data_IF_886942125552
#
_entry.id   IF_886942125552
#
_cell.length_a   1.000
_cell.length_b   1.000
_cell.length_c   1.000
_cell.angle_alpha   90.00
_cell.angle_beta   90.00
_cell.angle_gamma   90.00
#
_symmetry.space_group_name_H-M   'P 1'
#
loop_
_entity.id
_entity.type
_entity.pdbx_description
1 polymer ?
#
# COMPACT_ATOMS: atom_id res chain seq x y z
N UNK A 1 31.34 32.25 -28.64
CA UNK A 1 30.97 30.58 -28.00
C UNK A 1 30.57 30.45 -26.73
N UNK A 2 30.87 31.02 -26.09
CA UNK A 2 30.31 31.40 -24.11
C UNK A 2 29.08 30.92 -24.24
N UNK A 3 28.28 32.56 -24.85
CA UNK A 3 26.86 32.42 -24.76
C UNK A 3 25.96 30.91 -25.21
N UNK A 4 26.16 30.50 -26.66
CA UNK A 4 25.71 29.08 -27.16
C UNK A 4 26.01 28.03 -25.76
N UNK A 5 27.06 27.66 -25.18
CA UNK A 5 27.22 26.34 -24.36
C UNK A 5 26.22 26.86 -23.32
N UNK A 6 26.30 28.07 -22.86
CA UNK A 6 25.23 28.25 -21.52
C UNK A 6 24.05 28.23 -21.73
N UNK A 7 23.82 28.91 -23.15
CA UNK A 7 21.89 28.04 -23.01
C UNK A 7 21.64 26.62 -22.88
N UNK A 8 22.40 25.80 -23.68
CA UNK A 8 22.73 24.50 -23.98
C UNK A 8 22.72 23.88 -22.27
N UNK A 9 23.36 24.19 -21.62
CA UNK A 9 23.40 23.46 -20.09
C UNK A 9 22.23 24.04 -19.39
N UNK A 10 21.43 25.20 -19.47
CA UNK A 10 19.97 25.18 -19.23
C UNK A 10 19.35 24.82 -19.62
N UNK A 11 19.04 24.53 -20.94
CA UNK A 11 18.22 23.38 -20.99
C UNK A 11 18.13 21.97 -21.30
N UNK A 12 19.30 21.38 -20.75
CA UNK A 12 19.86 20.07 -20.22
C UNK A 12 19.52 20.05 -18.87
N UNK A 13 19.41 21.26 -18.20
CA UNK A 13 19.08 21.24 -16.86
C UNK A 13 17.43 21.03 -16.60
N UNK A 14 16.85 22.26 -17.70
CA UNK A 14 15.06 22.12 -17.41
C UNK A 14 14.40 20.48 -17.70
N UNK A 15 15.44 20.01 -19.18
CA UNK A 15 14.76 18.66 -19.49
C UNK A 15 14.78 17.31 -18.64
N UNK A 16 15.97 17.88 -18.11
CA UNK A 16 16.42 16.25 -16.71
C UNK A 16 15.03 16.88 -15.20
N UNK A 17 14.91 18.45 -15.11
CA UNK A 17 13.86 18.62 -14.42
C UNK A 17 11.92 18.02 -14.79
N UNK A 18 12.12 18.23 -16.25
CA UNK A 18 10.97 17.80 -16.39
C UNK A 18 10.53 16.17 -16.18
N UNK A 19 12.24 15.18 -16.87
CA UNK A 19 12.07 14.10 -16.70
C UNK A 19 12.03 13.40 -15.42
N UNK A 20 12.40 14.07 -14.51
CA UNK A 20 12.27 13.39 -13.29
C UNK A 20 10.55 13.92 -12.54
N UNK A 21 10.23 15.39 -12.78
CA UNK A 21 8.72 15.18 -12.28
C UNK A 21 7.55 14.86 -13.74
N UNK A 22 7.88 14.41 -14.49
CA UNK A 22 7.09 13.65 -15.26
C UNK A 22 6.58 12.36 -14.27
N UNK A 23 6.64 12.38 -13.05
CA UNK A 23 5.91 11.78 -11.81
C UNK A 23 4.93 11.33 -11.92
N UNK A 24 4.41 9.93 -12.71
CA UNK A 24 3.45 9.01 -12.90
C UNK A 24 4.82 8.01 -12.33
N UNK A 25 4.32 7.38 -10.84
CA UNK A 25 4.24 6.14 -10.41
C UNK A 25 3.18 5.46 -10.69
N UNK A 26 2.60 6.19 -11.44
CA UNK A 26 0.91 5.74 -11.28
C UNK A 26 0.47 5.45 -13.03
N UNK A 27 0.74 4.72 -13.89
CA UNK A 27 0.30 4.20 -14.49
C UNK A 27 -0.84 3.46 -14.69
N UNK A 28 -1.92 3.64 -13.95
CA UNK A 28 -2.80 2.54 -14.14
C UNK A 28 -2.79 1.63 -15.38
N UNK A 29 -2.66 0.67 -15.50
CA UNK A 29 -2.79 -0.26 -16.76
C UNK A 29 -4.34 -0.05 -17.43
N UNK A 30 -4.65 1.32 -18.03
CA UNK A 30 -6.19 1.79 -18.93
C UNK A 30 -6.32 0.38 -19.49
N UNK A 31 -6.63 -1.07 -18.98
CA UNK A 31 -6.63 -2.40 -20.01
C UNK A 31 -8.44 -2.41 -19.36
N UNK A 32 -9.19 -2.42 -20.48
CA UNK A 32 -10.52 -2.76 -20.83
C UNK A 32 -10.96 -2.71 -19.57
N UNK A 33 -11.98 -2.03 -18.57
CA UNK A 33 -13.14 -2.13 -18.08
C UNK A 33 -13.34 -3.87 -18.17
N UNK A 34 -12.84 -4.97 -16.81
CA UNK A 34 -13.02 -5.84 -16.37
C UNK A 34 -14.27 -5.37 -15.67
N UNK A 35 -15.15 -6.37 -16.23
CA UNK A 35 -16.57 -6.72 -15.05
C UNK A 35 -16.23 -6.97 -13.49
N UNK A 36 -16.49 -6.53 -12.75
CA UNK A 36 -16.42 -7.05 -11.37
C UNK A 36 -17.32 -8.46 -11.36
N UNK A 37 -16.65 -9.75 -10.76
CA UNK A 37 -17.55 -10.53 -10.60
C UNK A 37 -18.47 -10.30 -9.85
N UNK A 38 -19.85 -10.82 -9.72
CA UNK A 38 -20.65 -10.73 -8.97
C UNK A 38 -20.46 -11.02 -7.69
N UNK A 39 -20.52 -12.42 -7.10
CA UNK A 39 -19.63 -12.75 -6.06
C UNK A 39 -18.86 -11.55 -5.00
N UNK A 40 -18.06 -11.27 -5.95
CA UNK A 40 -16.93 -10.36 -5.38
C UNK A 40 -17.67 -9.00 -4.88
N UNK A 41 -18.60 -8.53 -5.72
CA UNK A 41 -19.64 -7.52 -5.31
C UNK A 41 -20.33 -7.17 -4.88
N UNK A 42 -20.96 -8.32 -4.24
CA UNK A 42 -21.62 -8.75 -2.99
C UNK A 42 -21.09 -8.78 -1.70
N UNK A 43 -19.61 -9.31 -2.14
CA UNK A 43 -19.20 -9.31 -0.34
C UNK A 43 -18.43 -8.18 -0.17
N UNK A 44 -18.29 -7.15 -1.00
CA UNK A 44 -17.32 -5.70 -0.58
C UNK A 44 -18.40 -4.87 -0.87
N UNK A 45 -19.60 -5.00 -0.91
CA UNK A 45 -21.05 -4.30 -0.50
C UNK A 45 -21.51 -4.95 0.51
N UNK A 46 -21.83 -5.98 1.48
CA UNK A 46 -21.98 -6.60 2.39
C UNK A 46 -20.98 -5.93 3.88
N UNK A 47 -19.36 -6.36 3.21
CA UNK A 47 -18.65 -5.95 4.07
C UNK A 47 -18.43 -4.51 4.34
N UNK A 48 -19.05 -3.75 3.13
CA UNK A 48 -18.66 -2.18 2.92
C UNK A 48 -19.59 -1.52 4.08
N UNK A 49 -20.95 -2.01 4.33
CA UNK A 49 -21.77 -1.56 5.14
C UNK A 49 -22.25 -2.07 6.82
N UNK A 50 -21.09 -2.72 7.07
CA UNK A 50 -20.66 -2.72 8.17
C UNK A 50 -19.65 -1.81 9.17
N UNK A 51 -18.92 -1.27 8.13
CA UNK A 51 -18.38 0.34 8.52
C UNK A 51 -19.33 1.34 9.04
N UNK A 52 -20.35 1.81 8.35
CA UNK A 52 -21.37 2.31 8.55
C UNK A 52 -22.14 2.48 10.06
N UNK A 53 -22.25 1.56 10.67
CA UNK A 53 -22.62 1.07 11.92
C UNK A 53 -21.56 1.61 13.02
N UNK A 54 -20.56 2.16 12.50
CA UNK A 54 -19.68 2.75 13.42
C UNK A 54 -18.80 4.82 13.33
N UNK A 55 -19.74 4.75 11.93
CA UNK A 55 -19.40 6.01 11.65
C UNK A 55 -18.47 6.50 10.89
N UNK A 56 -17.41 4.89 10.34
CA UNK A 56 -16.33 4.95 9.64
C UNK A 56 -16.35 5.13 8.04
N UNK A 57 -15.43 5.43 7.27
CA UNK A 57 -16.03 5.55 5.97
C UNK A 57 -16.30 4.06 5.70
N UNK A 58 -17.12 4.02 4.38
CA UNK A 58 -17.28 2.28 3.95
C UNK A 58 -16.75 2.09 3.16
N UNK A 59 -15.41 1.77 2.72
CA UNK A 59 -14.27 0.97 2.27
C UNK A 59 -14.16 -0.23 2.85
N UNK A 60 -14.48 -1.09 1.68
CA UNK A 60 -14.23 -2.52 1.92
C UNK A 60 -12.86 -2.96 1.01
N UNK A 61 -12.41 -3.94 1.54
CA UNK A 61 -11.35 -5.01 0.79
C UNK A 61 -11.64 -6.22 0.82
N UNK A 62 -11.28 -7.16 -0.02
CA UNK A 62 -10.76 -8.70 0.27
C UNK A 62 -9.55 -8.94 -0.58
N UNK A 63 -9.08 -9.62 0.15
CA UNK A 63 -7.98 -10.54 -0.48
C UNK A 63 -7.98 -12.21 -0.72
N UNK A 64 -7.78 -12.47 -2.03
CA UNK A 64 -8.20 -13.60 -3.39
C UNK A 64 -6.65 -14.16 -2.95
N UNK A 65 -7.37 -15.69 -3.27
CA UNK A 65 -6.02 -16.39 -3.37
C UNK A 65 -6.61 -17.91 -4.22
N UNK A 66 -5.82 -17.95 -5.57
CA UNK A 66 -6.84 -19.25 -6.33
C UNK A 66 -8.00 -18.82 -6.67
N UNK A 67 -8.87 -17.82 -6.70
CA UNK A 67 -10.06 -17.60 -6.82
C UNK A 67 -11.02 -17.69 -5.81
N UNK A 68 -10.46 -17.72 -4.52
CA UNK A 68 -10.84 -18.36 -3.19
C UNK A 68 -10.58 -16.59 -2.13
N UNK A 69 -11.82 -16.12 -1.84
CA UNK A 69 -11.43 -15.14 -0.60
C UNK A 69 -11.00 -15.25 0.34
N UNK A 70 -10.03 -15.25 0.81
CA UNK A 70 -8.91 -15.72 1.89
C UNK A 70 -8.69 -14.98 2.99
N UNK A 71 -9.22 -13.25 2.77
CA UNK A 71 -9.78 -12.06 3.72
C UNK A 71 -10.32 -11.35 3.72
N UNK A 72 -10.98 -10.90 4.22
CA UNK A 72 -12.36 -9.38 4.37
C UNK A 72 -11.76 -8.66 5.02
N UNK A 73 -11.81 -7.25 4.63
CA UNK A 73 -11.78 -6.20 5.63
C UNK A 73 -12.91 -5.01 5.17
N UNK A 74 -13.21 -4.22 6.03
CA UNK A 74 -13.39 -2.81 5.93
C UNK A 74 -13.22 -1.88 6.73
N UNK A 75 -13.00 -0.54 6.73
CA UNK A 75 -12.62 0.32 7.38
C UNK A 75 -13.23 0.72 9.19
N UNK A 76 -12.05 0.56 10.09
CA UNK A 76 -12.60 0.21 11.49
C UNK A 76 -11.65 1.23 11.97
N UNK A 77 -10.73 2.44 12.06
CA UNK A 77 -10.40 3.64 12.50
C UNK A 77 -11.55 4.09 13.35
N UNK A 78 -12.67 4.39 13.79
CA UNK A 78 -13.18 5.09 14.33
C UNK A 78 -13.65 3.92 15.50
N UNK A 79 -13.82 2.79 14.79
CA UNK A 79 -14.43 2.05 15.57
C UNK A 79 -13.54 1.59 16.53
N UNK A 80 -11.66 1.03 16.35
CA UNK A 80 -11.37 0.35 16.83
C UNK A 80 -9.90 1.46 17.61
N UNK A 81 -10.60 2.83 17.05
CA UNK A 81 -9.35 3.65 17.70
C UNK A 81 -8.17 3.26 17.08
N UNK A 82 -7.83 2.52 15.81
CA UNK A 82 -6.62 1.92 15.25
C UNK A 82 -6.45 3.08 14.02
N UNK A 83 -5.33 3.18 14.32
CA UNK A 83 -4.99 3.88 12.74
C UNK A 83 -4.70 2.97 11.42
N UNK A 84 -4.13 1.98 12.09
CA UNK A 84 -4.15 0.83 11.40
C UNK A 84 -5.15 -0.32 10.54
N UNK A 85 -6.37 0.69 11.18
CA UNK A 85 -7.82 -0.07 10.46
C UNK A 85 -8.87 0.38 9.45
N UNK A 86 -7.53 0.24 8.34
CA UNK A 86 -7.91 0.47 6.58
C UNK A 86 -8.60 -0.86 6.51
N UNK A 87 -9.17 -0.83 5.56
CA UNK A 87 -9.83 -2.00 4.75
C UNK A 87 -8.81 -2.68 4.01
N UNK A 88 -7.88 -2.61 3.63
CA UNK A 88 -6.73 -3.71 2.93
C UNK A 88 -6.16 -3.75 4.18
N UNK A 89 -5.67 -3.44 5.17
CA UNK A 89 -5.04 -3.78 6.37
C UNK A 89 -5.84 -4.95 6.99
N UNK A 90 -6.79 -4.39 7.18
CA UNK A 90 -7.63 -5.57 7.67
C UNK A 90 -7.88 -6.63 7.10
N UNK A 91 -7.95 -7.10 5.34
CA UNK A 91 -8.25 -7.40 4.95
C UNK A 91 -7.11 -8.91 4.94
N UNK A 92 -5.67 -7.86 4.82
CA UNK A 92 -4.41 -8.57 5.16
C UNK A 92 -4.36 -9.68 6.61
N UNK A 93 -4.79 -8.86 7.30
CA UNK A 93 -4.95 -9.01 8.62
C UNK A 93 -5.52 -10.45 8.92
N UNK A 94 -7.33 -10.53 8.50
CA UNK A 94 -8.27 -11.57 7.98
C UNK A 94 -7.40 -12.77 7.70
N UNK A 95 -6.46 -12.58 6.30
CA UNK A 95 -6.48 -13.52 5.65
C UNK A 95 -5.32 -14.08 6.45
N UNK A 96 -4.16 -13.56 7.08
CA UNK A 96 -3.31 -14.11 7.94
C UNK A 96 -4.06 -15.20 9.38
N UNK A 97 -4.90 -14.35 9.50
CA UNK A 97 -5.67 -14.58 10.69
C UNK A 97 -6.53 -16.37 10.11
N UNK A 98 -6.67 -16.27 9.10
CA UNK A 98 -7.62 -17.68 9.08
C UNK A 98 -6.49 -18.57 8.37
N UNK A 99 -5.31 -18.42 8.12
CA UNK A 99 -4.43 -19.20 7.13
C UNK A 99 -3.10 -19.66 8.53
N UNK A 100 -2.92 -18.60 9.28
CA UNK A 100 -1.60 -18.78 10.10
C UNK A 100 -0.68 -18.12 8.98
N UNK A 101 0.28 -16.90 9.56
CA UNK A 101 1.40 -16.46 9.04
C UNK A 101 2.33 -17.29 8.44
N UNK A 102 2.80 -18.15 9.03
CA UNK A 102 3.48 -19.18 8.25
C UNK A 102 3.16 -19.57 7.28
N UNK A 103 1.82 -19.90 7.07
CA UNK A 103 1.11 -20.71 5.77
C UNK A 103 0.75 -19.22 4.87
N UNK A 104 0.29 -18.63 5.38
CA UNK A 104 0.51 -16.96 5.09
C UNK A 104 1.61 -16.58 3.65
N UNK A 105 2.71 -17.30 4.52
CA UNK A 105 4.71 -16.49 3.79
C UNK A 105 4.26 -17.99 3.16
N UNK A 106 4.06 -19.09 2.76
CA UNK A 106 4.13 -19.48 1.75
C UNK A 106 3.61 -19.91 0.69
N UNK A 107 2.05 -18.67 0.91
CA UNK A 107 1.21 -19.23 -0.50
C UNK A 107 2.18 -18.43 -1.93
N UNK A 108 1.83 -18.64 -2.90
CA UNK A 108 2.19 -18.06 -4.19
C UNK A 108 1.61 -16.75 -4.37
N UNK A 109 2.78 -15.53 -4.53
CA UNK A 109 2.20 -14.20 -4.63
C UNK A 109 1.67 -13.85 -6.00
N UNK A 110 2.03 -14.41 -7.11
CA UNK A 110 1.58 -14.82 -8.22
C UNK A 110 -0.35 -14.56 -8.46
N UNK A 111 -0.95 -15.50 -7.50
CA UNK A 111 -2.07 -16.28 -7.57
C UNK A 111 -3.02 -15.30 -6.46
N UNK A 112 -2.47 -14.41 -5.80
CA UNK A 112 -2.60 -13.24 -4.83
C UNK A 112 -3.43 -12.35 -5.50
N UNK A 113 -4.39 -11.84 -4.99
CA UNK A 113 -4.77 -10.27 -5.36
C UNK A 113 -5.72 -9.34 -4.48
N UNK A 114 -5.48 -8.32 -4.00
CA UNK A 114 -6.59 -7.26 -3.73
C UNK A 114 -7.53 -7.13 -4.74
N UNK A 115 -8.87 -7.00 -3.99
CA UNK A 115 -9.93 -5.58 -4.91
C UNK A 115 -10.84 -5.14 -3.71
N UNK A 116 -10.45 -3.74 -4.08
CA UNK A 116 -11.18 -2.91 -3.00
C UNK A 116 -11.90 -1.54 -3.59
N UNK A 117 -12.87 -1.36 -2.89
CA UNK A 117 -14.07 -0.10 -3.40
C UNK A 117 -13.67 1.19 -4.08
N UNK A 118 -12.25 1.21 -2.83
CA UNK A 118 -11.30 3.09 -2.80
C UNK A 118 -9.94 2.72 -3.14
N UNK A 119 -9.75 3.30 -4.13
CA UNK A 119 -7.82 3.54 -4.14
C UNK A 119 -7.15 3.35 -2.97
N UNK A 120 -6.09 2.48 -3.01
CA UNK A 120 -5.18 2.42 -1.44
C UNK A 120 -4.64 3.79 -0.88
N UNK A 121 -4.24 3.91 0.21
CA UNK A 121 -3.31 5.20 0.16
C UNK A 121 -1.84 5.23 0.91
N UNK A 122 -0.85 5.15 0.76
CA UNK A 122 0.58 4.77 0.95
C UNK A 122 0.45 3.81 1.84
N UNK A 123 0.18 3.88 3.04
CA UNK A 123 0.44 3.13 4.53
C UNK A 123 -0.18 2.01 3.85
N UNK A 124 -1.59 1.47 3.03
CA UNK A 124 -1.97 0.63 2.48
C UNK A 124 -1.59 -0.36 1.74
N UNK A 125 -0.69 0.76 0.56
CA UNK A 125 0.71 0.37 -0.56
C UNK A 125 1.63 -0.10 -0.14
N UNK A 126 2.45 0.06 0.80
CA UNK A 126 3.25 0.38 1.71
C UNK A 126 2.90 -1.42 2.82
N UNK A 127 1.85 -1.54 2.95
CA UNK A 127 1.81 -2.95 3.62
C UNK A 127 1.80 -3.93 2.41
N UNK A 128 0.86 -3.57 1.99
CA UNK A 128 1.15 -4.80 0.67
C UNK A 128 2.42 -4.95 -0.49
N UNK A 129 3.23 -3.91 -0.31
CA UNK A 129 4.74 -3.98 -0.63
C UNK A 129 5.21 -5.23 -0.17
N UNK A 130 5.27 -4.97 1.81
CA UNK A 130 5.60 -5.47 2.56
C UNK A 130 5.54 -6.92 2.80
N UNK A 131 4.44 -7.76 2.15
CA UNK A 131 3.56 -8.69 1.70
C UNK A 131 3.67 -9.47 0.27
N UNK A 132 4.53 -8.78 0.06
CA UNK A 132 4.25 -8.95 -1.64
C UNK A 132 3.55 -9.53 -2.33
N UNK A 133 2.27 -8.65 -1.87
CA UNK A 133 1.33 -8.32 -2.63
C UNK A 133 1.13 -7.23 -3.90
N UNK A 134 1.38 -7.81 -5.34
CA UNK A 134 2.25 -6.77 -6.14
C UNK A 134 0.14 -6.79 -7.16
N UNK A 135 -0.95 -7.78 -7.28
CA UNK A 135 -1.97 -7.38 -7.88
C UNK A 135 -3.12 -6.66 -7.06
N UNK A 136 -3.90 -5.63 -7.47
CA UNK A 136 -5.06 -4.74 -6.63
C UNK A 136 -5.54 -4.22 -8.18
N UNK A 137 -6.57 -4.64 -7.83
CA UNK A 137 -8.28 -3.68 -8.60
C UNK A 137 -8.71 -2.98 -7.51
N UNK A 138 -8.95 -1.55 -8.01
CA UNK A 138 -10.23 -0.87 -6.94
C UNK A 138 -10.96 -0.06 -7.82
N UNK A 139 -12.26 0.29 -7.44
CA UNK A 139 -13.58 0.30 -8.01
C UNK A 139 -13.45 2.19 -8.50
N UNK A 140 -13.26 2.63 -7.27
CA UNK A 140 -12.95 4.04 -7.45
C UNK A 140 -11.47 5.11 -6.84
N UNK A 141 -10.88 5.99 -8.14
CA UNK A 141 -9.59 6.62 -7.63
C UNK A 141 -9.66 7.81 -6.78
N UNK A 142 -8.90 8.10 -6.29
CA UNK A 142 -8.49 9.44 -5.74
C UNK A 142 -8.36 10.31 -6.02
N UNK A 143 -8.95 11.76 -5.91
CA UNK A 143 -9.02 13.21 -7.14
C UNK A 143 -7.22 13.01 -6.87
N UNK A 144 -6.73 13.73 -7.75
CA UNK A 144 -5.48 14.40 -8.16
C UNK A 144 -5.01 15.13 -6.93
N UNK A 145 -5.67 15.77 -6.68
CA UNK A 145 -5.24 16.68 -5.37
C UNK A 145 -5.33 15.80 -3.99
N UNK A 146 -5.65 14.42 -3.98
CA UNK A 146 -5.19 14.13 -3.00
C UNK A 146 -3.56 13.70 -3.04
N UNK A 147 -3.21 13.20 -4.76
CA UNK A 147 -1.74 12.79 -4.86
C UNK A 147 -0.95 13.73 -4.92
N UNK A 148 -1.54 14.99 -5.16
CA UNK A 148 -0.49 16.39 -5.18
C UNK A 148 0.13 16.40 -3.46
N UNK A 149 -0.69 15.90 -2.47
CA UNK A 149 -0.98 16.03 -1.33
C UNK A 149 -0.15 15.10 -0.60
N UNK A 150 -0.22 13.71 -0.97
CA UNK A 150 0.65 12.86 -0.47
C UNK A 150 1.77 13.08 -1.27
N UNK A 151 2.69 13.39 -2.46
CA UNK A 151 3.79 13.97 -2.44
C UNK A 151 5.23 14.89 -1.76
N UNK A 152 3.81 15.72 -1.14
CA UNK A 152 4.07 16.69 -0.52
C UNK A 152 4.57 16.76 0.76
N UNK A 153 3.75 15.60 1.12
CA UNK A 153 4.05 15.27 2.77
C UNK A 153 4.68 13.92 2.43
N UNK A 154 5.19 13.18 1.80
CA UNK A 154 5.91 12.61 1.45
C UNK A 154 7.30 13.04 1.28
N UNK A 155 7.84 14.26 0.65
CA UNK A 155 8.63 14.98 0.39
C UNK A 155 9.50 15.94 1.98
N UNK A 156 8.35 16.25 2.83
CA UNK A 156 8.20 16.56 3.82
C UNK A 156 9.00 15.38 5.17
N UNK A 157 8.08 14.52 5.12
CA UNK A 157 8.84 13.38 6.05
C UNK A 157 10.35 13.14 5.32
N UNK A 158 10.27 12.66 4.08
CA UNK A 158 12.00 12.16 3.62
C UNK A 158 13.16 13.79 3.89
N UNK A 159 12.97 14.99 4.33
CA UNK A 159 13.39 16.35 4.98
C UNK A 159 13.26 16.06 5.99
N UNK A 160 12.72 15.87 6.79
CA UNK A 160 12.50 15.35 8.49
C UNK A 160 12.89 14.47 8.90
N UNK A 161 13.38 13.08 8.45
CA UNK A 161 13.78 12.17 9.28
C UNK A 161 15.23 12.50 9.50
N UNK A 162 15.36 11.74 10.45
CA UNK A 162 17.07 11.86 11.01
C UNK A 162 17.92 10.62 11.32
N UNK A 163 18.79 10.32 11.08
CA UNK A 163 19.53 8.82 11.52
C UNK A 163 19.93 9.63 12.77
N UNK A 164 19.30 8.74 13.76
CA UNK A 164 20.43 8.82 15.55
C UNK A 164 21.44 8.01 15.47
N UNK A 165 22.49 8.49 16.34
CA UNK A 165 23.59 7.62 16.54
C UNK A 165 23.18 6.47 17.85
N UNK A 166 23.64 5.23 17.43
CA UNK A 166 22.96 3.89 18.26
C UNK A 166 23.09 2.74 17.62
N UNK A 167 23.88 2.58 16.91
CA UNK A 167 23.92 1.41 15.61
C UNK A 167 24.02 -0.16 16.70
N UNK A 168 25.02 0.23 17.89
CA UNK A 168 24.86 -0.82 18.79
C UNK A 168 23.24 -1.31 19.24
N UNK A 169 22.28 -0.69 19.86
CA UNK A 169 21.37 -0.75 20.41
C UNK A 169 20.39 -1.90 19.94
N UNK A 170 19.88 -1.61 18.42
CA UNK A 170 19.48 -2.82 17.38
C UNK A 170 20.02 -4.11 17.72
N UNK A 171 21.55 -4.43 17.64
CA UNK A 171 22.31 -5.26 17.35
C UNK A 171 21.96 -6.11 19.23
N UNK A 172 22.31 -4.83 19.84
CA UNK A 172 21.98 -6.03 21.47
C UNK A 172 20.00 -6.77 21.44
N UNK A 173 19.58 -5.98 20.86
CA UNK A 173 18.54 -6.69 21.35
C UNK A 173 18.23 -7.83 20.66
N UNK A 174 18.67 -7.80 19.35
CA UNK A 174 19.10 -8.71 18.69
C UNK A 174 19.45 -10.33 18.86
N UNK A 175 20.79 -10.05 19.53
CA UNK A 175 20.80 -10.70 20.61
C UNK A 175 20.15 -11.79 21.57
N UNK A 176 19.93 -10.86 21.84
CA UNK A 176 18.63 -11.15 23.23
C UNK A 176 17.31 -12.03 22.90
N UNK A 177 17.10 -12.03 21.79
CA UNK A 177 15.87 -12.94 20.94
C UNK A 177 16.85 -13.76 20.12
N UNK A 178 17.99 -14.18 19.73
CA UNK A 178 18.97 -15.17 19.02
C UNK A 178 18.62 -16.89 19.66
N UNK A 179 18.73 -16.71 21.01
CA UNK A 179 18.24 -18.04 21.39
C UNK A 179 16.60 -18.51 21.51
N UNK A 180 15.69 -17.49 20.72
CA UNK A 180 14.43 -17.98 20.77
C UNK A 180 13.71 -18.03 19.83
N UNK A 181 14.42 -16.83 18.60
CA UNK A 181 13.81 -16.89 16.96
C UNK A 181 14.92 -17.04 16.15
N UNK A 182 14.99 -17.25 14.86
CA UNK A 182 15.76 -17.20 13.57
C UNK A 182 15.33 -16.33 13.27
N UNK A 183 16.01 -14.77 13.67
CA UNK A 183 16.08 -13.46 12.82
C UNK A 183 16.45 -14.09 11.85
N UNK A 184 15.68 -14.14 10.92
CA UNK A 184 16.48 -14.28 9.46
C UNK A 184 16.45 -12.80 8.88
N UNK A 185 17.41 -12.16 7.97
CA UNK A 185 17.57 -10.68 7.82
C UNK A 185 16.42 -10.29 6.81
N UNK A 186 15.22 -9.73 7.24
CA UNK A 186 14.48 -8.99 6.45
C UNK A 186 15.12 -8.77 5.09
#
# INVERSE_FOLDING_TARGET
MKLKKFAIFVSIILLLIIAVFSLRTQFYKVTTQKKLINQYRRELDGIGQLALKSMDVPISAILIYNFEIIGRGHNTVVRDADAGGHAIINAITDAIKNVGLESFNQLSRDSMKIITTYEPCEMCKGAMIEYGIKSIEFLKSKPFGYWLSQQYNELGYEFSKRKLDGEELQDSLFKLGSNTYIINDY
#
